data_IF_374479111351
#
_entry.id   IF_374479111351
#
_cell.length_a   1.000
_cell.length_b   1.000
_cell.length_c   1.000
_cell.angle_alpha   90.00
_cell.angle_beta   90.00
_cell.angle_gamma   90.00
#
_symmetry.space_group_name_H-M   'P 1'
#
loop_
_entity.id
_entity.type
_entity.pdbx_description
1 polymer ?
#
# COMPACT_ATOMS: atom_id res chain seq x y z
N UNK A 1 1.47 36.86 -3.98
CA UNK A 1 3.01 37.09 -3.77
C UNK A 1 3.80 36.28 -4.53
N UNK A 2 4.51 35.63 -5.63
CA UNK A 2 4.95 34.91 -5.60
C UNK A 2 6.64 34.98 -5.30
N UNK A 3 6.68 33.92 -4.57
CA UNK A 3 8.13 33.38 -4.07
C UNK A 3 9.14 33.34 -4.92
N UNK A 4 10.03 34.11 -5.09
CA UNK A 4 11.28 33.76 -6.53
C UNK A 4 12.16 32.72 -5.91
N UNK A 5 12.30 31.85 -6.21
CA UNK A 5 12.93 30.92 -5.77
C UNK A 5 14.28 31.41 -5.86
N UNK A 6 15.48 31.03 -4.63
CA UNK A 6 16.81 31.08 -4.73
C UNK A 6 17.56 30.83 -5.74
N UNK A 7 18.60 31.78 -5.58
CA UNK A 7 19.60 31.04 -6.77
C UNK A 7 20.20 29.91 -5.95
N UNK A 8 20.78 29.00 -6.98
CA UNK A 8 21.39 27.96 -7.20
C UNK A 8 22.43 27.76 -6.18
N UNK A 9 22.03 27.33 -4.85
CA UNK A 9 23.05 26.67 -3.59
C UNK A 9 23.28 25.81 -2.84
N UNK A 10 22.57 25.15 -3.31
CA UNK A 10 22.49 23.85 -2.94
C UNK A 10 22.94 22.75 -3.55
N UNK A 11 24.56 22.54 -3.31
CA UNK A 11 25.40 21.48 -4.05
C UNK A 11 24.43 20.47 -3.57
N UNK A 12 24.73 19.69 -5.72
CA UNK A 12 24.19 18.49 -5.99
C UNK A 12 25.01 17.68 -5.27
N UNK A 13 24.28 16.51 -4.57
CA UNK A 13 24.96 15.32 -3.65
C UNK A 13 25.10 14.53 -5.05
N UNK A 14 26.85 14.34 -4.88
CA UNK A 14 26.65 13.46 -5.42
C UNK A 14 27.07 11.78 -5.10
N UNK A 15 26.08 10.98 -5.45
CA UNK A 15 25.81 9.38 -5.19
C UNK A 15 27.67 8.76 -5.26
N UNK A 16 27.85 8.44 -4.27
CA UNK A 16 28.86 7.04 -4.46
C UNK A 16 28.19 6.22 -4.26
N UNK A 17 27.47 5.83 -5.32
CA UNK A 17 26.62 4.51 -4.41
C UNK A 17 27.03 3.48 -4.14
N UNK A 18 26.70 2.86 -2.86
CA UNK A 18 26.98 1.75 -2.57
C UNK A 18 26.39 0.76 -3.42
N UNK A 19 27.30 -0.68 -4.25
CA UNK A 19 26.26 -1.17 -5.01
C UNK A 19 25.23 -2.13 -4.00
N UNK A 20 24.34 -2.57 -4.22
CA UNK A 20 23.24 -3.47 -3.55
C UNK A 20 23.65 -5.15 -3.80
N UNK A 21 23.87 -5.85 -3.35
CA UNK A 21 24.37 -6.98 -3.75
C UNK A 21 22.61 -7.95 -3.32
N UNK A 22 22.17 -8.43 -4.80
CA UNK A 22 21.32 -9.56 -4.81
C UNK A 22 21.70 -10.72 -4.80
N UNK A 23 21.04 -11.26 -3.83
CA UNK A 23 20.90 -12.95 -3.32
C UNK A 23 19.97 -13.05 -4.04
N UNK A 24 20.18 -13.46 -5.76
CA UNK A 24 19.70 -14.20 -6.41
C UNK A 24 19.56 -15.96 -5.75
N UNK A 25 18.19 -16.86 -5.78
CA UNK A 25 17.89 -17.92 -5.72
C UNK A 25 19.06 -18.69 -6.62
N UNK A 26 19.02 -20.32 -6.22
CA UNK A 26 19.90 -20.76 -6.70
C UNK A 26 20.70 -21.15 -8.24
N UNK A 27 19.94 -20.26 -8.91
CA UNK A 27 20.59 -20.22 -10.30
C UNK A 27 20.26 -19.00 -10.87
N UNK A 28 21.46 -18.40 -10.61
CA UNK A 28 21.52 -17.15 -11.17
C UNK A 28 22.99 -15.98 -10.53
N UNK A 29 23.84 -16.69 -10.42
CA UNK A 29 24.88 -15.73 -10.21
C UNK A 29 25.44 -14.76 -11.34
N UNK A 30 25.04 -13.59 -11.37
CA UNK A 30 25.32 -12.88 -12.32
C UNK A 30 24.79 -11.58 -13.26
N UNK A 31 24.26 -10.49 -12.25
CA UNK A 31 24.47 -9.31 -13.10
C UNK A 31 24.29 -8.11 -11.86
N UNK A 32 25.21 -7.15 -12.18
CA UNK A 32 25.43 -6.11 -11.24
C UNK A 32 24.58 -5.16 -12.10
N UNK A 33 23.07 -4.78 -11.52
CA UNK A 33 22.26 -3.62 -11.67
C UNK A 33 22.84 -2.33 -11.70
N UNK A 34 23.37 -1.57 -12.68
CA UNK A 34 24.08 -0.33 -12.35
C UNK A 34 22.78 0.56 -11.31
N UNK A 35 23.51 1.12 -10.18
CA UNK A 35 22.55 2.06 -9.53
C UNK A 35 21.73 3.09 -10.42
N UNK A 36 22.47 3.42 -11.26
CA UNK A 36 21.60 4.42 -12.23
C UNK A 36 20.04 3.66 -13.16
N UNK A 37 20.15 2.16 -13.04
CA UNK A 37 18.53 1.91 -13.11
C UNK A 37 17.34 1.58 -11.71
N UNK A 38 18.09 1.65 -10.42
CA UNK A 38 17.54 1.87 -9.62
C UNK A 38 16.99 3.12 -9.09
N UNK A 39 15.95 3.65 -10.21
CA UNK A 39 15.22 5.38 -10.11
C UNK A 39 14.14 4.89 -9.05
N UNK A 40 14.04 5.45 -7.90
CA UNK A 40 12.71 5.33 -7.41
C UNK A 40 11.63 6.15 -8.62
N UNK A 41 10.31 5.56 -8.63
CA UNK A 41 9.89 6.46 -9.97
C UNK A 41 9.33 7.91 -9.78
N UNK A 42 9.67 8.68 -8.29
CA UNK A 42 9.27 9.89 -8.34
C UNK A 42 10.84 10.62 -9.17
N UNK A 43 11.88 9.83 -8.97
CA UNK A 43 13.15 10.05 -9.43
C UNK A 43 13.57 9.59 -11.10
N UNK A 44 12.35 9.16 -11.95
CA UNK A 44 11.98 8.72 -13.33
C UNK A 44 11.33 9.88 -13.84
N UNK A 45 10.40 10.39 -13.05
CA UNK A 45 9.52 11.96 -13.81
C UNK A 45 10.28 12.68 -13.67
N UNK A 46 11.32 13.02 -12.50
CA UNK A 46 12.29 14.08 -12.42
C UNK A 46 13.46 13.94 -13.27
N UNK A 47 14.16 12.50 -13.86
CA UNK A 47 15.08 12.35 -15.08
C UNK A 47 14.36 12.60 -16.32
N UNK A 48 12.86 11.99 -16.64
CA UNK A 48 12.10 11.82 -17.68
C UNK A 48 11.66 13.62 -18.31
N UNK A 49 11.70 14.68 -17.48
CA UNK A 49 11.43 16.35 -17.11
C UNK A 49 12.24 17.20 -17.63
N UNK A 50 13.51 16.57 -17.16
CA UNK A 50 14.98 17.32 -16.87
C UNK A 50 14.84 18.11 -16.18
N UNK A 51 13.86 17.75 -14.63
CA UNK A 51 13.48 18.77 -13.71
C UNK A 51 14.17 18.31 -12.68
N UNK A 52 15.44 18.93 -11.74
CA UNK A 52 16.13 19.08 -10.89
C UNK A 52 15.39 18.80 -9.36
N UNK A 53 14.15 18.93 -9.44
CA UNK A 53 13.48 19.75 -8.39
C UNK A 53 12.11 18.97 -8.27
N UNK A 54 11.64 17.71 -8.46
CA UNK A 54 10.71 16.92 -8.60
C UNK A 54 9.56 16.93 -7.15
N UNK A 55 8.60 17.22 -7.43
CA UNK A 55 7.54 17.51 -6.00
C UNK A 55 7.21 16.27 -5.72
N UNK A 56 6.97 15.76 -4.94
CA UNK A 56 6.00 14.34 -3.87
C UNK A 56 5.60 15.16 -3.18
N UNK A 57 4.25 14.72 -3.43
CA UNK A 57 3.07 15.04 -2.27
C UNK A 57 3.22 13.46 -1.51
N UNK A 58 3.28 13.55 -0.28
CA UNK A 58 2.76 12.21 0.46
C UNK A 58 1.51 12.59 1.00
N UNK A 59 0.66 11.49 0.37
CA UNK A 59 -0.59 11.32 0.51
C UNK A 59 -0.63 10.49 2.39
N UNK A 60 -0.22 11.23 3.12
CA UNK A 60 -0.33 10.43 4.24
C UNK A 60 -0.10 11.69 5.96
N UNK A 61 0.23 10.87 7.03
CA UNK A 61 0.68 11.60 8.18
C UNK A 61 1.59 10.65 9.00
N UNK A 62 1.61 12.11 10.23
CA UNK A 62 2.43 11.18 11.47
C UNK A 62 4.08 10.52 10.81
N UNK A 63 4.73 9.49 11.59
CA UNK A 63 5.91 8.97 11.49
C UNK A 63 6.15 8.68 9.86
N UNK A 64 5.11 7.94 9.19
CA UNK A 64 5.86 7.39 7.57
C UNK A 64 5.52 8.50 6.92
N UNK A 65 4.90 9.40 7.29
CA UNK A 65 4.92 10.71 6.30
C UNK A 65 6.43 11.29 6.47
N UNK A 66 6.99 11.90 8.04
CA UNK A 66 8.31 11.99 8.25
C UNK A 66 9.12 11.47 7.18
N UNK A 67 9.36 10.06 7.65
CA UNK A 67 10.04 8.83 6.56
C UNK A 67 10.38 9.11 5.03
N UNK A 68 9.10 9.52 4.62
CA UNK A 68 9.00 9.86 3.38
C UNK A 68 9.57 11.11 2.72
N UNK A 69 9.04 12.13 3.49
CA UNK A 69 10.15 13.57 3.46
C UNK A 69 11.28 13.60 3.67
N UNK A 70 11.96 12.43 4.31
CA UNK A 70 13.15 12.61 4.85
C UNK A 70 13.85 11.58 3.39
N UNK A 71 13.18 10.89 3.11
CA UNK A 71 14.17 10.46 1.80
C UNK A 71 13.80 11.28 0.26
N UNK A 72 12.56 11.95 0.27
CA UNK A 72 12.73 13.02 -0.90
C UNK A 72 14.14 13.75 -0.93
N UNK A 73 14.17 14.45 0.94
CA UNK A 73 15.52 15.69 0.62
C UNK A 73 16.79 14.87 0.94
N UNK A 74 16.89 13.08 1.32
CA UNK A 74 17.95 12.50 1.07
C UNK A 74 18.77 12.25 -0.21
N UNK A 75 17.55 12.41 -1.47
CA UNK A 75 17.25 12.15 -2.85
C UNK A 75 17.01 13.37 -3.59
N UNK A 76 17.55 14.85 -3.13
CA UNK A 76 17.17 15.95 -3.34
C UNK A 76 16.32 16.18 -4.13
N UNK A 77 14.93 15.87 -4.01
CA UNK A 77 13.53 15.88 -4.10
C UNK A 77 12.70 16.85 -3.23
N UNK A 78 11.98 17.75 -3.53
CA UNK A 78 10.96 18.37 -2.43
C UNK A 78 10.15 17.78 -2.41
N UNK A 79 9.21 17.76 -1.09
CA UNK A 79 8.00 16.61 -0.41
C UNK A 79 7.29 17.61 -0.06
N UNK A 80 6.09 17.82 -0.12
CA UNK A 80 4.90 18.50 -0.09
C UNK A 80 3.76 17.59 1.13
N UNK A 81 3.48 17.86 2.34
CA UNK A 81 2.71 17.48 3.31
C UNK A 81 1.72 17.82 3.08
N UNK A 82 0.27 16.66 3.32
CA UNK A 82 -0.70 17.33 3.55
C UNK A 82 -1.70 17.07 4.66
N UNK A 83 -2.39 18.10 5.36
CA UNK A 83 -2.57 17.76 7.31
C UNK A 83 -4.33 17.99 7.11
N UNK A 84 -4.94 17.44 8.08
CA UNK A 84 -6.28 17.99 8.21
C UNK A 84 -6.19 18.95 9.61
N UNK A 85 -6.61 19.92 9.85
CA UNK A 85 -6.80 21.02 10.52
C UNK A 85 -6.35 20.26 12.49
N UNK A 86 -6.72 19.15 12.67
CA UNK A 86 -5.94 19.27 13.38
C UNK A 86 -4.40 18.73 13.95
N UNK A 87 -4.08 17.83 12.37
CA UNK A 87 -2.13 18.05 12.24
C UNK A 87 -1.85 19.17 11.88
N UNK A 88 -2.20 20.14 12.04
CA UNK A 88 -1.75 21.57 11.49
C UNK A 88 -0.47 21.50 11.85
N UNK A 89 0.10 21.25 13.84
CA UNK A 89 1.11 21.58 14.01
C UNK A 89 2.00 20.09 14.02
N UNK A 90 1.41 19.06 13.14
CA UNK A 90 2.65 17.73 13.42
C UNK A 90 3.45 17.60 13.15
N UNK A 91 4.37 17.10 13.23
CA UNK A 91 5.61 17.17 13.58
C UNK A 91 6.12 16.83 11.52
N UNK A 92 5.35 16.23 11.23
CA UNK A 92 6.02 15.86 9.31
C UNK A 92 5.08 17.15 8.67
N UNK A 93 4.42 18.06 9.13
CA UNK A 93 3.67 19.21 8.13
C UNK A 93 5.02 20.34 8.22
N UNK A 94 5.54 20.38 9.39
CA UNK A 94 6.94 21.04 9.79
C UNK A 94 7.92 20.91 8.99
N UNK A 95 8.11 19.48 8.74
CA UNK A 95 9.56 18.79 7.95
C UNK A 95 9.58 18.92 6.84
N UNK A 96 7.98 19.25 5.97
CA UNK A 96 8.07 19.02 4.53
C UNK A 96 8.46 20.35 3.99
N UNK A 97 8.59 21.15 2.86
CA UNK A 97 9.25 21.84 2.11
C UNK A 97 7.94 22.56 1.71
N UNK A 98 6.69 22.20 1.91
CA UNK A 98 4.89 23.02 1.61
C UNK A 98 4.25 21.78 2.44
N UNK A 99 3.10 22.57 2.65
CA UNK A 99 2.40 21.48 3.47
C UNK A 99 0.89 22.77 2.96
N UNK A 100 0.29 21.33 2.25
CA UNK A 100 -1.40 21.86 2.40
C UNK A 100 -2.67 21.61 2.74
N UNK A 101 -3.15 22.02 3.40
CA UNK A 101 -4.10 22.08 3.98
C UNK A 101 -5.93 21.10 3.14
N UNK A 102 -6.23 19.59 3.86
CA UNK A 102 -7.60 19.38 3.67
C UNK A 102 -8.45 19.66 4.48
N UNK A 103 -8.39 20.15 5.32
CA UNK A 103 -9.82 20.31 5.99
C UNK A 103 -9.83 20.20 7.25
N UNK A 104 -11.27 19.28 7.65
CA UNK A 104 -11.85 18.81 8.63
C UNK A 104 -10.92 17.66 9.21
N UNK A 105 -11.30 17.54 10.80
CA UNK A 105 -10.24 16.08 11.37
C UNK A 105 -10.75 14.77 10.85
N UNK A 106 -12.06 14.80 10.27
CA UNK A 106 -12.26 13.62 9.69
C UNK A 106 -11.59 12.78 8.86
N UNK A 107 -10.82 11.71 9.04
CA UNK A 107 -10.17 10.90 7.79
C UNK A 107 -10.96 11.06 6.54
N UNK A 108 -12.20 10.60 6.62
CA UNK A 108 -13.10 10.40 5.37
C UNK A 108 -13.40 11.59 4.77
N UNK A 109 -13.09 12.89 5.51
CA UNK A 109 -13.22 14.11 4.71
C UNK A 109 -11.67 14.96 4.58
N UNK A 110 -10.52 14.46 4.84
CA UNK A 110 -9.32 14.43 4.86
C UNK A 110 -8.81 13.80 4.03
N UNK A 111 -7.98 12.89 4.91
CA UNK A 111 -6.88 11.58 4.36
C UNK A 111 -7.35 10.49 3.16
N UNK A 112 -8.42 10.42 3.46
CA UNK A 112 -9.36 9.63 2.59
C UNK A 112 -10.06 9.72 1.21
N UNK A 113 -9.98 11.86 1.11
CA UNK A 113 -10.96 11.80 -0.10
C UNK A 113 -9.68 12.15 -1.54
N UNK A 114 -10.31 11.07 -1.91
CA UNK A 114 -9.33 11.18 -3.37
C UNK A 114 -8.66 12.68 -3.86
N UNK A 115 -10.43 12.99 -4.03
CA UNK A 115 -10.35 14.33 -5.16
C UNK A 115 -9.41 15.56 -4.28
N UNK A 116 -9.71 16.09 -2.80
CA UNK A 116 -8.90 16.35 -2.53
C UNK A 116 -7.27 16.48 -2.29
N UNK A 117 -6.95 14.81 -2.63
CA UNK A 117 -5.41 14.58 -2.33
C UNK A 117 -5.07 14.89 -3.85
N UNK A 118 -5.61 14.67 -4.79
CA UNK A 118 -5.31 15.16 -6.69
C UNK A 118 -4.96 16.65 -6.79
N UNK A 119 -6.14 17.06 -6.01
CA UNK A 119 -6.37 18.55 -6.26
C UNK A 119 -5.13 19.54 -5.69
N UNK A 120 -4.75 18.63 -4.29
CA UNK A 120 -3.72 19.32 -3.63
C UNK A 120 -2.50 19.00 -3.98
N UNK A 121 -1.89 18.21 -4.68
CA UNK A 121 -0.77 17.53 -6.01
C UNK A 121 -0.52 18.70 -7.07
N UNK A 122 -1.68 18.84 -7.63
CA UNK A 122 -2.08 19.48 -8.83
C UNK A 122 -1.59 20.79 -8.66
N UNK A 123 -2.33 21.45 -7.20
CA UNK A 123 -2.15 22.58 -6.89
C UNK A 123 -0.67 23.40 -6.73
N UNK A 124 -0.31 22.10 -5.96
CA UNK A 124 1.26 22.40 -5.36
C UNK A 124 1.80 22.25 -6.43
N UNK A 125 1.58 21.74 -7.77
CA UNK A 125 2.75 21.35 -8.64
C UNK A 125 3.81 19.86 -8.75
N UNK A 126 3.01 19.05 -7.61
CA UNK A 126 4.14 17.96 -8.03
C UNK A 126 3.91 16.87 -8.70
N UNK A 127 4.65 16.24 -9.31
CA UNK A 127 5.15 14.95 -10.28
C UNK A 127 4.36 13.74 -9.79
N UNK A 128 4.35 13.33 -8.12
CA UNK A 128 4.30 11.94 -7.82
C UNK A 128 3.76 12.18 -6.57
N UNK A 129 2.77 10.82 -5.81
CA UNK A 129 1.95 11.24 -4.88
C UNK A 129 2.95 9.67 -4.17
N UNK A 130 3.01 10.50 -2.97
CA UNK A 130 3.95 8.30 -2.45
C UNK A 130 2.34 8.47 -1.30
N UNK A 131 1.72 7.38 -0.87
CA UNK A 131 0.86 7.34 -0.32
C UNK A 131 0.94 6.87 1.43
N UNK A 132 2.23 6.18 1.45
CA UNK A 132 2.90 5.50 2.47
C UNK A 132 2.16 4.35 3.01
N UNK A 133 1.53 4.09 3.86
CA UNK A 133 1.00 2.71 4.79
C UNK A 133 -0.41 3.19 5.35
N UNK A 134 -1.39 2.17 5.34
CA UNK A 134 -2.70 2.42 5.16
C UNK A 134 -3.79 3.71 4.30
N UNK A 135 -4.60 4.69 4.96
CA UNK A 135 -5.03 5.13 4.01
C UNK A 135 -5.50 4.68 3.02
N UNK A 136 -5.11 5.14 2.05
CA UNK A 136 -5.32 4.92 0.30
C UNK A 136 -4.29 4.23 -0.09
N UNK A 137 -3.33 3.84 0.51
CA UNK A 137 -2.18 2.99 -0.34
C UNK A 137 -2.43 1.65 -0.44
N UNK A 138 -3.51 0.98 -0.15
CA UNK A 138 -3.75 -0.36 -0.56
C UNK A 138 -5.58 -0.07 -2.01
N UNK A 139 -5.57 1.61 -2.16
CA UNK A 139 -6.84 1.47 -2.86
C UNK A 139 -6.34 2.18 -4.22
N UNK A 140 -6.75 0.62 -5.17
CA UNK A 140 -6.70 0.72 -6.74
C UNK A 140 -7.17 2.11 -7.27
N UNK A 141 -8.26 2.28 -6.89
CA UNK A 141 -9.09 3.48 -7.54
C UNK A 141 -8.00 5.08 -7.16
N UNK A 142 -7.33 4.95 -6.11
CA UNK A 142 -6.46 6.06 -6.18
C UNK A 142 -5.11 6.28 -6.61
N UNK A 143 -4.76 4.80 -6.73
CA UNK A 143 -3.41 4.58 -8.00
C UNK A 143 -4.29 5.53 -9.30
N UNK A 144 -5.18 4.44 -9.67
CA UNK A 144 -6.23 5.09 -10.87
C UNK A 144 -6.19 6.41 -11.18
N UNK A 145 -6.48 7.18 -10.23
CA UNK A 145 -6.54 8.70 -9.83
C UNK A 145 -5.49 9.42 -10.10
N UNK A 146 -4.54 9.29 -9.48
CA UNK A 146 -3.48 9.89 -9.70
C UNK A 146 -2.58 9.65 -10.88
N UNK A 147 -2.77 8.62 -11.55
CA UNK A 147 -2.72 8.64 -13.20
C UNK A 147 -3.48 8.79 -14.13
N UNK A 148 -4.75 9.19 -13.91
CA UNK A 148 -5.36 9.87 -14.40
C UNK A 148 -5.55 11.32 -14.48
N UNK A 149 -4.81 11.79 -13.09
CA UNK A 149 -4.51 13.08 -13.27
C UNK A 149 -2.62 13.76 -13.80
N UNK A 150 -2.60 12.58 -14.57
CA UNK A 150 -0.98 12.66 -14.99
C UNK A 150 0.00 13.21 -14.03
N UNK A 151 0.25 12.26 -12.59
CA UNK A 151 0.80 11.86 -11.50
C UNK A 151 1.23 10.07 -11.83
N UNK A 152 2.62 10.69 -10.99
CA UNK A 152 3.08 8.99 -11.11
C UNK A 152 2.35 8.37 -9.17
N UNK A 153 2.27 7.14 -9.19
CA UNK A 153 1.95 7.21 -8.10
C UNK A 153 3.09 5.93 -7.97
N UNK A 154 3.68 6.69 -6.51
CA UNK A 154 4.65 5.45 -6.06
C UNK A 154 4.31 4.45 -5.30
N UNK A 155 3.89 3.50 -5.98
CA UNK A 155 3.69 2.28 -5.61
C UNK A 155 3.33 1.25 -7.04
N UNK A 156 2.71 0.00 -6.30
CA UNK A 156 2.17 -1.39 -7.42
C UNK A 156 1.64 -0.56 -8.20
N UNK A 157 1.05 -0.73 -9.45
CA UNK A 157 0.12 -0.49 -10.49
C UNK A 157 -1.15 -0.66 -9.45
N UNK A 158 -2.41 0.21 -10.00
CA UNK A 158 -3.93 -0.25 -9.92
C UNK A 158 -3.84 -1.70 -10.17
N UNK A 159 -4.04 -2.23 -11.42
CA UNK A 159 -4.25 -4.17 -11.11
C UNK A 159 -3.29 -4.72 -10.52
N UNK A 160 -2.16 -4.69 -10.07
CA UNK A 160 -1.02 -5.06 -8.90
C UNK A 160 -2.13 -5.03 -7.44
N UNK A 161 -2.60 -3.47 -6.86
CA UNK A 161 -2.92 -3.89 -6.05
C UNK A 161 -4.34 -4.44 -5.92
N UNK A 162 -5.41 -4.45 -7.01
CA UNK A 162 -6.58 -5.03 -7.02
C UNK A 162 -6.36 -6.52 -7.14
N UNK A 163 -5.50 -7.25 -7.65
CA UNK A 163 -5.20 -8.56 -7.78
C UNK A 163 -4.72 -8.77 -6.33
N UNK A 164 -4.03 -8.38 -5.77
CA UNK A 164 -3.69 -8.21 -3.75
C UNK A 164 -4.69 -8.16 -3.04
N UNK A 165 -5.33 -7.24 -3.21
CA UNK A 165 -6.47 -6.43 -2.33
C UNK A 165 -7.57 -7.28 -1.35
N UNK A 166 -7.98 -8.50 -2.57
CA UNK A 166 -8.93 -9.68 -2.39
C UNK A 166 -7.91 -10.87 -1.93
N UNK A 167 -8.08 -11.30 -0.42
CA UNK A 167 -7.50 -12.74 -0.05
C UNK A 167 -7.49 -13.63 -0.76
N UNK A 168 -8.95 -13.85 -1.64
CA UNK A 168 -9.10 -15.07 -2.23
C UNK A 168 -8.75 -14.89 -3.53
N UNK A 169 -8.68 -13.85 -3.91
CA UNK A 169 -7.70 -13.43 -5.22
C UNK A 169 -6.39 -13.95 -5.17
N UNK A 170 -5.90 -12.82 -4.24
CA UNK A 170 -4.46 -13.59 -3.88
C UNK A 170 -3.83 -15.07 -3.72
N UNK A 171 -4.51 -15.76 -3.64
CA UNK A 171 -4.76 -17.39 -2.47
C UNK A 171 -4.79 -17.76 -4.46
N UNK A 172 -5.56 -17.48 -5.22
CA UNK A 172 -5.32 -18.12 -6.09
C UNK A 172 -4.40 -17.72 -7.21
N UNK A 173 -3.61 -16.48 -7.19
CA UNK A 173 -2.73 -16.19 -7.97
C UNK A 173 -1.58 -17.03 -7.42
N UNK A 174 -1.54 -16.47 -5.96
CA UNK A 174 -0.18 -17.54 -5.61
C UNK A 174 -0.35 -19.21 -6.08
N UNK A 175 -1.33 -20.04 -5.45
CA UNK A 175 -1.44 -20.95 -5.94
C UNK A 175 -1.13 -21.26 -7.70
N UNK A 176 -1.50 -20.05 -8.60
CA UNK A 176 -0.92 -20.69 -10.15
C UNK A 176 0.32 -20.22 -10.44
N UNK A 177 1.26 -19.37 -9.47
CA UNK A 177 2.54 -19.14 -9.00
C UNK A 177 3.28 -20.62 -8.36
N UNK A 178 2.70 -21.74 -8.60
CA UNK A 178 3.22 -22.67 -7.18
C UNK A 178 3.95 -22.06 -5.91
N UNK A 179 3.27 -21.25 -5.37
CA UNK A 179 3.49 -21.17 -4.27
C UNK A 179 2.55 -21.86 -3.21
N UNK A 180 3.19 -22.60 -1.78
CA UNK A 180 2.04 -22.74 -1.53
C UNK A 180 1.59 -22.16 -0.42
N UNK A 181 0.16 -22.29 -0.40
CA UNK A 181 -0.77 -21.33 0.44
C UNK A 181 -0.93 -22.74 1.63
N UNK A 182 -1.87 -21.65 2.67
CA UNK A 182 -1.96 -22.93 3.55
C UNK A 182 -3.79 -23.25 2.72
N UNK A 183 -4.24 -24.51 3.07
CA UNK A 183 -5.40 -25.25 2.94
C UNK A 183 -6.32 -24.59 3.16
N UNK A 184 -7.49 -24.36 2.27
CA UNK A 184 -8.74 -23.38 2.52
C UNK A 184 -9.46 -22.92 1.38
N UNK A 185 -10.38 -22.11 1.23
CA UNK A 185 -10.50 -22.12 0.08
C UNK A 185 -10.40 -20.87 -0.81
N UNK A 186 -10.47 -20.78 -1.82
CA UNK A 186 -9.77 -19.89 -2.61
C UNK A 186 -11.04 -18.45 -3.86
N UNK A 187 -12.04 -19.10 -3.30
CA UNK A 187 -13.22 -18.41 -3.77
C UNK A 187 -13.79 -18.29 -2.12
N UNK A 188 -14.70 -16.98 -2.38
CA UNK A 188 -15.65 -16.45 -0.79
C UNK A 188 -16.73 -17.86 -1.26
N UNK A 189 -17.26 -17.79 0.38
CA UNK A 189 -18.26 -18.84 0.62
C UNK A 189 -19.66 -18.24 0.47
N UNK A 190 -20.60 -18.83 -0.12
CA UNK A 190 -21.76 -18.45 -0.37
C UNK A 190 -22.61 -18.23 0.88
N UNK A 191 -22.32 -18.70 1.98
CA UNK A 191 -23.28 -19.40 3.18
C UNK A 191 -22.78 -20.39 4.11
N UNK A 192 -23.04 -20.43 5.34
CA UNK A 192 -22.54 -21.59 6.07
C UNK A 192 -22.78 -22.72 5.65
N UNK A 193 -23.90 -23.41 4.61
CA UNK A 193 -23.61 -24.74 4.39
C UNK A 193 -22.37 -24.82 3.15
N UNK A 194 -22.42 -23.93 2.37
CA UNK A 194 -20.79 -23.96 2.14
C UNK A 194 -19.99 -24.05 2.98
N UNK A 195 -19.95 -23.33 4.21
CA UNK A 195 -18.75 -23.30 4.32
C UNK A 195 -18.15 -24.67 5.62
N UNK A 196 -19.61 -25.15 5.65
CA UNK A 196 -19.66 -26.28 6.48
C UNK A 196 -19.20 -27.87 5.79
N UNK A 197 -19.34 -27.77 4.56
CA UNK A 197 -18.66 -28.56 3.38
C UNK A 197 -17.12 -28.53 3.38
N UNK A 198 -16.89 -27.09 3.37
CA UNK A 198 -15.12 -27.13 3.53
C UNK A 198 -14.71 -26.48 4.51
N UNK A 199 -15.60 -26.53 5.55
CA UNK A 199 -14.69 -27.03 6.73
C UNK A 199 -14.77 -28.51 7.44
N UNK A 200 -15.84 -29.79 7.19
CA UNK A 200 -15.18 -30.73 6.62
C UNK A 200 -14.38 -31.39 6.30
N UNK A 201 -14.15 -31.01 4.92
CA UNK A 201 -12.72 -31.15 4.29
C UNK A 201 -11.78 -30.76 4.79
N UNK A 202 -11.39 -29.40 5.05
CA UNK A 202 -10.18 -28.79 5.79
C UNK A 202 -9.97 -29.92 7.57
N UNK A 203 -11.09 -29.82 7.95
CA UNK A 203 -11.00 -30.64 9.47
C UNK A 203 -10.25 -29.54 10.20
N UNK A 204 -11.35 -28.89 11.21
CA UNK A 204 -11.51 -28.21 12.33
C UNK A 204 -10.02 -28.66 13.09
N UNK A 205 -9.09 -27.46 13.78
CA UNK A 205 -10.12 -26.50 13.55
C UNK A 205 -9.73 -25.31 12.42
N UNK A 206 -10.74 -24.62 12.28
CA UNK A 206 -10.87 -23.82 10.91
C UNK A 206 -10.54 -22.23 11.47
N UNK A 207 -9.95 -21.33 10.38
CA UNK A 207 -10.06 -20.39 10.36
C UNK A 207 -11.14 -18.89 9.47
N UNK A 208 -12.04 -19.25 10.22
CA UNK A 208 -13.25 -17.73 9.19
C UNK A 208 -12.72 -16.37 8.52
N UNK A 209 -12.07 -15.97 7.93
CA UNK A 209 -11.80 -14.69 7.79
C UNK A 209 -12.31 -13.74 6.42
N UNK A 210 -12.53 -12.53 6.46
CA UNK A 210 -13.14 -11.74 4.99
C UNK A 210 -11.82 -11.59 4.40
N UNK A 211 -12.90 -11.90 2.91
CA UNK A 211 -11.89 -11.83 1.86
C UNK A 211 -11.51 -10.16 1.29
N UNK A 212 -12.26 -9.34 2.06
CA UNK A 212 -11.94 -7.72 1.63
C UNK A 212 -11.25 -7.25 3.49
N UNK A 213 -10.37 -6.47 3.43
CA UNK A 213 -9.78 -5.74 4.49
C UNK A 213 -8.61 -6.37 5.33
N UNK A 214 -8.24 -5.67 6.30
CA UNK A 214 -6.88 -6.16 6.77
C UNK A 214 -7.25 -5.50 8.27
N UNK A 215 -5.89 -5.60 9.08
CA UNK A 215 -5.68 -5.12 10.21
C UNK A 215 -6.69 -5.85 11.23
N UNK A 216 -6.66 -7.38 11.21
CA UNK A 216 -7.29 -8.50 12.12
C UNK A 216 -8.36 -8.33 12.30
N UNK A 217 -9.52 -7.58 11.34
CA UNK A 217 -10.82 -7.53 11.45
C UNK A 217 -11.44 -8.43 10.65
N UNK A 218 -12.68 -9.30 10.96
CA UNK A 218 -13.49 -10.14 10.51
C UNK A 218 -12.57 -11.30 10.55
N UNK A 219 -11.76 -12.03 10.77
CA UNK A 219 -11.65 -13.32 11.88
C UNK A 219 -11.75 -13.92 12.91
N UNK A 220 -12.39 -15.04 12.60
CA UNK A 220 -12.84 -16.00 13.72
C UNK A 220 -12.31 -17.48 13.87
N UNK A 221 -11.76 -17.84 14.46
CA UNK A 221 -11.37 -19.28 15.12
C UNK A 221 -12.49 -20.12 15.22
N UNK A 222 -13.11 -21.61 14.28
CA UNK A 222 -13.73 -22.09 14.88
C UNK A 222 -13.25 -23.56 14.69
N UNK A 223 -13.47 -24.00 16.13
CA UNK A 223 -13.23 -25.04 17.04
C UNK A 223 -13.43 -26.29 16.30
N UNK A 224 -15.21 -26.27 16.38
CA UNK A 224 -15.50 -27.39 16.34
C UNK A 224 -17.04 -26.44 15.23
N UNK A 225 -17.73 -27.92 14.65
CA UNK A 225 -19.05 -27.81 13.81
C UNK A 225 -20.37 -26.50 14.22
N UNK A 226 -20.41 -26.75 15.39
CA UNK A 226 -21.45 -25.66 16.34
C UNK A 226 -21.03 -24.76 16.44
N UNK A 227 -19.90 -24.79 16.32
CA UNK A 227 -19.69 -22.79 16.32
C UNK A 227 -19.75 -22.15 14.97
N UNK A 228 -19.96 -22.88 13.54
CA UNK A 228 -19.59 -22.06 12.93
C UNK A 228 -20.22 -21.46 11.91
N UNK A 229 -21.64 -21.69 11.90
CA UNK A 229 -22.89 -20.88 11.82
C UNK A 229 -22.55 -19.31 11.78
N UNK A 230 -22.64 -19.40 13.46
CA UNK A 230 -22.20 -18.51 14.03
C UNK A 230 -20.80 -17.25 13.89
N UNK A 231 -20.08 -18.14 13.54
CA UNK A 231 -19.08 -17.34 13.55
C UNK A 231 -19.07 -16.65 11.94
N UNK A 232 -19.25 -17.37 11.02
CA UNK A 232 -19.62 -16.99 9.25
C UNK A 232 -20.30 -15.65 9.89
N UNK A 233 -21.58 -15.97 10.23
CA UNK A 233 -22.40 -14.55 10.13
C UNK A 233 -21.73 -13.39 10.76
N UNK A 234 -21.35 -13.43 12.33
CA UNK A 234 -20.88 -12.53 12.30
C UNK A 234 -19.41 -12.09 11.54
N UNK A 235 -18.37 -13.00 11.58
CA UNK A 235 -17.39 -12.27 10.19
C UNK A 235 -18.26 -11.73 9.47
N UNK A 236 -19.09 -12.03 8.54
CA UNK A 236 -19.54 -11.54 7.25
C UNK A 236 -20.65 -9.84 7.85
N UNK A 237 -20.97 -9.98 8.99
CA UNK A 237 -21.98 -8.56 9.39
C UNK A 237 -20.41 -7.90 9.59
N UNK A 238 -19.25 -8.52 10.48
CA UNK A 238 -18.31 -7.37 10.44
C UNK A 238 -17.72 -6.99 9.69
N UNK A 239 -17.36 -7.69 8.16
CA UNK A 239 -16.88 -7.48 7.23
C UNK A 239 -17.46 -6.15 6.25
N UNK A 240 -18.99 -6.03 6.45
CA UNK A 240 -19.69 -5.48 5.59
C UNK A 240 -19.63 -3.94 6.06
N UNK A 241 -19.73 -4.26 8.24
CA UNK A 241 -19.66 -2.42 8.74
C UNK A 241 -18.52 -1.99 8.49
N UNK A 242 -17.26 -2.81 8.44
CA UNK A 242 -15.64 -2.44 8.22
C UNK A 242 -15.44 -2.16 7.16
N UNK A 243 -16.37 -2.90 5.45
CA UNK A 243 -15.55 -2.71 4.86
C UNK A 243 -15.85 -2.99 3.54
N UNK A 244 -17.32 -2.66 3.84
CA UNK A 244 -18.77 -2.34 2.76
C UNK A 244 -18.66 -3.74 1.79
N UNK A 245 -17.82 -5.10 2.18
CA UNK A 245 -18.10 -6.32 1.53
C UNK A 245 -18.27 -7.35 2.65
N UNK A 246 -19.04 -8.42 2.69
CA UNK A 246 -19.44 -9.09 3.74
C UNK A 246 -18.56 -10.81 3.35
N UNK A 247 -17.97 -10.75 1.85
CA UNK A 247 -17.48 -11.51 1.07
C UNK A 247 -16.60 -12.46 2.65
N UNK A 248 -16.45 -13.90 2.55
CA UNK A 248 -16.03 -14.79 3.57
C UNK A 248 -15.29 -15.86 2.94
N UNK A 249 -14.15 -16.44 3.48
CA UNK A 249 -13.65 -17.44 3.32
C UNK A 249 -12.88 -18.56 4.85
N UNK A 250 -12.35 -19.74 4.38
CA UNK A 250 -12.00 -20.84 5.10
C UNK A 250 -10.53 -21.29 5.21
N UNK A 251 -10.17 -21.18 5.84
CA UNK A 251 -8.35 -21.65 6.08
C UNK A 251 -8.06 -22.46 7.23
N UNK A 252 -7.63 -23.39 6.78
CA UNK A 252 -7.07 -24.34 8.08
C UNK A 252 -6.52 -23.54 9.33
N UNK A 253 -6.94 -23.81 10.53
CA UNK A 253 -5.92 -22.59 11.29
C UNK A 253 -4.65 -23.67 11.30
N UNK A 254 -3.35 -22.79 11.67
CA UNK A 254 -2.19 -23.10 12.29
C UNK A 254 -2.05 -23.09 13.57
N UNK A 255 -1.82 -24.11 14.49
CA UNK A 255 -1.82 -23.37 16.39
C UNK A 255 -0.47 -22.93 16.66
N UNK A 256 1.04 -22.89 16.13
CA UNK A 256 1.89 -22.99 16.46
C UNK A 256 2.71 -22.11 15.07
N UNK A 257 1.61 -21.21 14.55
CA UNK A 257 2.69 -20.55 13.23
C UNK A 257 3.56 -19.70 13.80
N UNK A 258 4.85 -19.52 13.26
CA UNK A 258 5.60 -17.87 12.89
C UNK A 258 5.25 -17.47 11.81
N UNK A 259 5.06 -15.73 12.26
CA UNK A 259 4.55 -14.84 11.05
C UNK A 259 6.36 -14.66 10.33
N UNK A 260 6.07 -14.83 9.19
CA UNK A 260 7.60 -15.04 7.96
C UNK A 260 6.79 -14.02 6.91
N UNK A 261 7.66 -13.07 6.66
CA UNK A 261 7.15 -12.03 5.69
C UNK A 261 8.44 -11.56 4.90
N UNK A 262 8.57 -11.50 3.91
CA UNK A 262 9.46 -11.15 2.76
C UNK A 262 9.18 -9.95 2.27
N UNK A 263 10.14 -8.86 2.41
CA UNK A 263 10.34 -7.63 2.10
C UNK A 263 10.78 -7.92 -0.20
N UNK A 264 10.15 -7.57 -0.91
CA UNK A 264 9.81 -7.46 -2.30
C UNK A 264 10.76 -5.63 -2.52
N UNK A 265 11.42 -5.62 -3.75
CA UNK A 265 11.40 -4.65 -4.44
C UNK A 265 11.60 -4.95 -6.06
N UNK A 266 10.93 -4.28 -7.09
CA UNK A 266 10.71 -5.01 -8.28
C UNK A 266 10.81 -3.25 -9.25
N UNK A 267 11.51 -3.16 -9.82
CA UNK A 267 11.43 -1.89 -11.00
C UNK A 267 9.99 -2.04 -11.80
N UNK A 268 10.49 -1.82 -13.16
CA UNK A 268 9.45 -1.60 -14.07
C UNK A 268 9.72 -2.29 -15.20
N UNK A 269 11.34 -2.96 -15.02
CA UNK A 269 12.01 -3.66 -16.19
C UNK A 269 11.72 -5.04 -16.27
N UNK A 270 11.14 -5.53 -15.65
CA UNK A 270 11.34 -6.97 -15.17
C UNK A 270 12.16 -7.78 -13.96
#
# INVERSE_FOLDING_TARGET
MAFERPPETRPRIRWDTRPLVWVAGPEGKGSRVPPRDFVFGALRVALDANDPWAEVLVANRGEIALRIIRACHEEGLEAVAVYSEVDRLSPHVRAADLAVPLGPPAAAQSYLDIPKLIAAAQGAGCQAVHPGYGFLSERAPFAEAVAAASLEFIGPPAAAIRAMGDKTEARRRMQQAGVPIVPGSTRPLADHVQARAEAARLGFPVLVKAAAGGGGKGMRLVREESELASAFEAATSEALKAFGAGEVYLEKYLERPRHIEIQILADSFG
#
